data_IF_781767490907
#
_entry.id   IF_781767490907
#
_cell.length_a   1.000
_cell.length_b   1.000
_cell.length_c   1.000
_cell.angle_alpha   90.00
_cell.angle_beta   90.00
_cell.angle_gamma   90.00
#
_symmetry.space_group_name_H-M   'P 1'
#
loop_
_entity.id
_entity.type
_entity.pdbx_description
1 polymer ?
#
# COMPACT_ATOMS: atom_id res chain seq x y z
N UNK A 1 -24.47 -9.52 -2.94
CA UNK A 1 -23.84 -9.52 -4.14
C UNK A 1 -23.29 -10.73 -4.19
N UNK A 2 -22.78 -12.05 -5.20
CA UNK A 2 -22.54 -12.91 -5.36
C UNK A 2 -20.91 -12.90 -5.02
N UNK A 3 -20.33 -11.90 -5.05
CA UNK A 3 -18.84 -11.44 -4.44
C UNK A 3 -18.73 -11.41 -3.26
N UNK A 4 -19.41 -10.77 -2.34
CA UNK A 4 -19.48 -10.82 -1.11
C UNK A 4 -19.96 -11.89 -0.31
N UNK A 5 -20.54 -12.20 -0.78
CA UNK A 5 -20.91 -14.14 -0.67
C UNK A 5 -19.65 -15.02 -0.51
N UNK A 6 -18.68 -14.81 -1.85
CA UNK A 6 -17.85 -15.84 -2.07
C UNK A 6 -16.64 -15.35 -0.91
N UNK A 7 -16.67 -14.25 -0.91
CA UNK A 7 -15.81 -13.78 0.17
C UNK A 7 -15.95 -13.83 2.01
N UNK A 8 -17.29 -14.39 1.59
CA UNK A 8 -17.47 -14.46 3.38
C UNK A 8 -17.42 -15.84 3.67
N UNK A 9 -17.79 -16.46 2.94
CA UNK A 9 -17.55 -18.20 2.40
C UNK A 9 -16.20 -18.97 2.49
N UNK A 10 -15.16 -18.07 1.93
CA UNK A 10 -13.92 -17.82 2.03
C UNK A 10 -13.00 -17.83 3.52
N UNK A 11 -13.75 -16.15 3.64
CA UNK A 11 -13.11 -16.17 4.95
C UNK A 11 -13.76 -16.87 6.20
N UNK A 12 -15.31 -17.82 6.14
CA UNK A 12 -15.49 -18.81 6.85
C UNK A 12 -14.75 -19.82 7.02
N UNK A 13 -14.46 -20.24 5.81
CA UNK A 13 -13.53 -21.72 5.79
C UNK A 13 -11.90 -20.87 6.45
N UNK A 14 -11.35 -19.87 6.08
CA UNK A 14 -9.64 -19.90 6.58
C UNK A 14 -9.52 -19.43 7.49
N UNK A 15 -10.52 -18.24 8.16
CA UNK A 15 -10.44 -17.56 9.12
C UNK A 15 -11.42 -18.36 10.70
N UNK A 16 -11.83 -19.47 11.17
CA UNK A 16 -12.59 -20.35 11.60
C UNK A 16 -12.42 -19.99 13.22
N UNK A 17 -11.30 -19.46 13.53
CA UNK A 17 -11.16 -18.62 15.14
C UNK A 17 -12.51 -17.39 14.62
N UNK A 18 -12.63 -16.77 13.88
CA UNK A 18 -13.44 -15.60 13.84
C UNK A 18 -15.09 -15.96 13.77
N UNK A 19 -16.08 -15.41 14.87
CA UNK A 19 -17.43 -15.81 14.56
C UNK A 19 -17.88 -15.49 13.52
N UNK A 20 -19.10 -16.62 12.97
CA UNK A 20 -19.50 -15.93 11.39
C UNK A 20 -20.62 -14.34 11.66
N UNK A 21 -21.04 -14.29 12.52
CA UNK A 21 -21.69 -12.91 13.10
C UNK A 21 -20.99 -11.53 12.94
N UNK A 22 -19.42 -11.66 13.07
CA UNK A 22 -18.57 -10.93 13.04
C UNK A 22 -18.32 -10.75 11.33
N UNK A 23 -17.71 -11.69 10.98
CA UNK A 23 -17.88 -11.58 9.43
C UNK A 23 -18.72 -10.74 8.69
N UNK A 24 -19.80 -11.60 8.58
CA UNK A 24 -21.26 -11.05 8.24
C UNK A 24 -21.76 -9.66 8.64
N UNK A 25 -21.33 -9.59 9.82
CA UNK A 25 -20.99 -7.78 9.83
C UNK A 25 -20.38 -7.18 9.58
N UNK A 26 -18.65 -7.11 8.81
CA UNK A 26 -17.39 -6.56 8.88
C UNK A 26 -17.56 -6.90 7.37
N UNK A 27 -18.36 -7.80 6.41
CA UNK A 27 -18.87 -7.80 5.18
C UNK A 27 -19.92 -7.07 4.57
N UNK A 28 -20.76 -6.91 5.26
CA UNK A 28 -21.87 -5.70 5.28
C UNK A 28 -21.57 -4.41 5.61
N UNK A 29 -20.64 -3.80 6.35
CA UNK A 29 -20.53 -3.24 5.69
C UNK A 29 -18.92 -2.63 4.62
N UNK A 30 -18.84 -4.15 4.43
CA UNK A 30 -17.35 -3.75 3.09
C UNK A 30 -18.58 -3.48 2.07
N UNK A 31 -19.72 -4.20 1.86
CA UNK A 31 -20.54 -4.00 0.56
C UNK A 31 -21.09 -2.17 0.54
N UNK A 32 -21.33 -1.83 1.96
CA UNK A 32 -21.86 -0.82 1.67
C UNK A 32 -21.01 -0.06 1.26
N UNK A 33 -19.30 -0.01 1.59
CA UNK A 33 -18.33 0.69 0.52
C UNK A 33 -18.34 0.53 -0.59
N UNK A 34 -18.23 -0.66 -1.23
CA UNK A 34 -18.47 -1.03 -2.62
C UNK A 34 -19.67 -0.19 -3.29
N UNK A 35 -20.70 0.09 -2.49
CA UNK A 35 -21.86 0.44 -3.07
C UNK A 35 -22.15 2.13 -3.12
N UNK A 36 -20.85 2.46 -2.59
CA UNK A 36 -20.50 4.27 -2.62
C UNK A 36 -20.66 5.00 -1.23
N UNK A 37 -20.44 4.20 -0.12
CA UNK A 37 -20.69 5.25 1.11
C UNK A 37 -19.06 5.59 1.49
N UNK A 38 -18.73 6.44 2.12
CA UNK A 38 -17.68 7.09 2.63
C UNK A 38 -17.36 6.11 3.49
N UNK A 39 -16.07 5.89 3.89
CA UNK A 39 -15.17 5.42 5.28
C UNK A 39 -15.59 5.89 6.57
N UNK A 40 -16.97 6.31 6.55
CA UNK A 40 -17.10 6.95 8.01
C UNK A 40 -18.64 5.87 8.69
N UNK A 41 -18.17 6.03 10.13
CA UNK A 41 -19.37 5.55 10.88
C UNK A 41 -20.54 6.01 10.51
N UNK A 42 -21.21 6.80 10.38
CA UNK A 42 -22.00 7.69 9.69
C UNK A 42 -23.28 7.21 8.60
N UNK A 43 -21.98 7.56 7.58
CA UNK A 43 -22.52 6.76 5.96
C UNK A 43 -22.71 5.88 6.11
N UNK A 44 -21.24 4.49 6.48
CA UNK A 44 -21.46 3.42 6.48
C UNK A 44 -22.76 2.44 7.12
N UNK A 45 -23.53 3.33 8.04
CA UNK A 45 -24.42 3.33 9.05
C UNK A 45 -25.48 3.33 8.25
N UNK A 46 -25.57 4.36 7.55
CA UNK A 46 -26.76 4.99 6.68
C UNK A 46 -26.98 3.98 5.35
N UNK A 47 -25.83 4.06 4.89
CA UNK A 47 -25.84 2.36 3.34
C UNK A 47 -26.10 1.03 3.69
N UNK A 48 -26.53 0.88 5.41
CA UNK A 48 -26.46 -0.18 5.35
C UNK A 48 -27.91 -0.90 4.66
N UNK A 49 -27.67 -2.04 4.01
CA UNK A 49 -29.24 -3.02 3.75
C UNK A 49 -29.57 -3.69 4.97
N UNK A 50 -30.49 -2.98 5.16
CA UNK A 50 -31.05 -3.54 6.47
C UNK A 50 -32.49 -2.93 6.93
N UNK A 51 -33.31 -3.87 6.90
CA UNK A 51 -34.69 -3.49 7.54
C UNK A 51 -35.28 -2.54 8.75
N UNK A 52 -34.12 -2.74 9.48
CA UNK A 52 -33.73 -1.53 10.59
C UNK A 52 -34.05 -0.23 10.36
N UNK A 53 -34.00 0.49 11.97
CA UNK A 53 -33.83 1.85 11.76
C UNK A 53 -32.48 2.87 11.24
N UNK A 54 -32.35 4.01 10.56
CA UNK A 54 -31.41 4.36 10.52
C UNK A 54 -30.10 4.75 12.01
N UNK A 55 -31.27 4.85 13.45
CA UNK A 55 -30.19 4.70 14.53
C UNK A 55 -29.93 3.41 14.75
N UNK A 56 -30.22 2.51 14.54
CA UNK A 56 -29.94 1.14 14.87
C UNK A 56 -28.72 0.86 13.86
N UNK A 57 -29.02 0.99 12.30
CA UNK A 57 -28.08 0.63 11.41
C UNK A 57 -26.29 1.63 11.71
N UNK A 58 -26.64 2.65 12.12
CA UNK A 58 -25.04 3.51 13.01
C UNK A 58 -25.10 2.84 14.20
N UNK A 59 -25.51 2.30 14.78
CA UNK A 59 -25.37 1.35 16.13
C UNK A 59 -24.54 0.59 15.84
N UNK A 60 -25.13 -0.07 14.64
CA UNK A 60 -24.17 -1.45 14.50
C UNK A 60 -23.68 -1.68 14.32
N UNK A 61 -22.57 -0.80 13.30
CA UNK A 61 -21.54 -0.21 12.88
C UNK A 61 -20.50 0.45 14.34
N UNK A 62 -21.41 1.28 14.55
CA UNK A 62 -20.45 1.49 15.94
C UNK A 62 -19.58 0.50 16.82
N UNK A 63 -21.08 0.12 17.43
CA UNK A 63 -20.38 -1.71 17.81
C UNK A 63 -19.58 -2.23 17.14
N UNK A 64 -19.21 -3.09 15.68
CA UNK A 64 -18.46 -3.34 14.97
C UNK A 64 -17.13 -2.46 14.91
N UNK A 65 -17.08 -1.00 14.86
CA UNK A 65 -15.51 -0.24 14.86
C UNK A 65 -15.19 -0.80 16.73
N UNK A 66 -16.21 -0.74 17.81
CA UNK A 66 -15.54 -1.11 18.78
C UNK A 66 -15.47 -2.46 18.69
N UNK A 67 -15.60 -3.18 18.50
CA UNK A 67 -15.75 -4.85 18.74
C UNK A 67 -14.40 -5.38 19.65
N UNK A 68 -14.24 -5.40 20.74
CA UNK A 68 -12.68 -5.85 21.06
C UNK A 68 -12.67 -7.30 20.77
N UNK A 69 -13.21 -8.20 20.36
CA UNK A 69 -13.21 -9.51 20.05
C UNK A 69 -12.20 -9.42 18.47
N UNK A 70 -12.85 -8.61 17.75
CA UNK A 70 -12.56 -8.43 16.62
C UNK A 70 -11.40 -7.72 16.28
N UNK A 71 -11.03 -6.77 17.07
CA UNK A 71 -9.52 -6.58 17.49
C UNK A 71 -8.29 -7.48 17.78
N UNK A 72 -8.82 -8.40 18.43
CA UNK A 72 -7.84 -9.37 18.87
C UNK A 72 -7.63 -10.44 17.98
N UNK A 73 -8.81 -10.96 16.59
CA UNK A 73 -8.51 -11.49 15.68
C UNK A 73 -8.44 -10.90 13.50
N UNK A 74 -8.59 -9.57 14.32
CA UNK A 74 -8.40 -8.77 12.50
C UNK A 74 -7.20 -9.46 11.79
N UNK A 75 -5.99 -9.60 12.48
CA UNK A 75 -4.66 -10.30 12.35
C UNK A 75 -4.92 -11.67 11.54
N UNK A 76 -6.18 -12.03 11.42
CA UNK A 76 -5.91 -13.53 10.86
C UNK A 76 -6.46 -13.37 9.37
N UNK A 77 -7.55 -12.54 9.40
CA UNK A 77 -7.77 -12.05 7.66
C UNK A 77 -6.57 -11.42 7.02
N UNK A 78 -5.69 -10.30 8.02
CA UNK A 78 -4.56 -10.01 7.28
C UNK A 78 -3.43 -11.58 6.75
N UNK A 79 -3.15 -12.67 8.01
CA UNK A 79 -2.14 -13.61 7.76
C UNK A 79 -3.58 -14.33 6.60
N UNK A 80 -4.52 -14.84 6.38
CA UNK A 80 -5.17 -15.11 5.36
C UNK A 80 -4.58 -14.84 3.50
N UNK A 81 -5.05 -13.11 4.30
CA UNK A 81 -4.66 -12.55 1.88
C UNK A 81 -3.14 -12.77 2.39
N UNK A 82 -2.29 -12.14 3.42
CA UNK A 82 -1.08 -12.26 2.81
C UNK A 82 -0.64 -14.00 2.47
N UNK A 83 -1.08 -14.62 2.90
CA UNK A 83 -0.61 -15.92 2.63
C UNK A 83 -1.83 -16.65 0.83
N UNK A 84 -2.39 -15.74 1.15
CA UNK A 84 -3.01 -15.86 -0.45
C UNK A 84 -2.08 -14.82 -1.74
N UNK A 85 -1.43 -14.28 -1.13
CA UNK A 85 -0.81 -12.96 -2.40
C UNK A 85 0.58 -13.74 -2.53
N UNK A 86 1.33 -13.84 -1.22
CA UNK A 86 2.59 -13.75 -0.82
C UNK A 86 3.12 -15.87 -0.64
N UNK A 87 2.07 -16.53 -0.99
CA UNK A 87 2.15 -18.34 -0.27
C UNK A 87 3.28 -18.78 -1.05
N UNK A 88 3.17 -18.14 -2.66
CA UNK A 88 4.30 -19.16 -3.26
C UNK A 88 5.43 -18.45 -3.67
N UNK A 89 5.56 -17.10 -3.32
CA UNK A 89 6.59 -16.28 -3.60
C UNK A 89 7.74 -16.27 -2.27
N UNK A 90 8.49 -16.75 -2.34
CA UNK A 90 9.40 -16.37 -0.66
C UNK A 90 10.41 -15.40 -0.83
N UNK A 91 10.26 -14.10 -1.82
CA UNK A 91 10.70 -13.06 -1.45
C UNK A 91 10.29 -11.73 -1.88
N UNK A 92 8.82 -11.44 -1.29
CA UNK A 92 7.61 -10.23 -2.49
C UNK A 92 8.93 -9.24 -1.85
N UNK A 93 7.99 -8.39 -2.81
CA UNK A 93 8.45 -7.41 -2.88
C UNK A 93 7.62 -5.88 -2.62
N UNK A 94 7.67 -5.67 -0.81
CA UNK A 94 6.72 -5.28 0.00
C UNK A 94 7.11 -3.60 -0.08
N UNK A 95 6.27 -2.97 -0.42
CA UNK A 95 6.29 -1.20 -0.26
C UNK A 95 6.00 -0.91 0.94
N UNK A 96 6.62 -0.29 2.02
CA UNK A 96 6.32 0.55 3.39
C UNK A 96 6.40 1.90 3.88
N UNK A 97 5.63 2.54 3.53
CA UNK A 97 5.33 3.63 3.56
C UNK A 97 4.39 4.38 5.14
N UNK A 98 4.54 5.52 5.29
CA UNK A 98 3.75 6.35 6.10
C UNK A 98 2.71 7.36 5.56
N UNK A 99 1.47 6.94 5.96
CA UNK A 99 0.28 8.23 5.58
C UNK A 99 -0.73 9.19 6.50
N UNK A 100 -0.48 10.31 6.53
CA UNK A 100 -1.73 11.00 7.43
C UNK A 100 -3.20 10.68 7.16
N UNK A 101 -3.58 10.13 8.05
CA UNK A 101 -5.42 9.19 7.77
C UNK A 101 -6.29 10.87 6.91
N UNK A 102 -6.32 12.03 7.83
CA UNK A 102 -6.79 13.51 7.61
C UNK A 102 -6.15 14.82 7.54
N UNK A 103 -4.73 14.35 6.67
CA UNK A 103 -3.72 15.65 6.93
C UNK A 103 -4.03 16.26 7.89
N UNK A 104 -3.72 16.22 8.68
CA UNK A 104 -3.67 17.12 10.31
C UNK A 104 -2.93 16.75 11.18
N UNK A 105 -1.92 15.55 10.80
CA UNK A 105 -0.70 15.00 11.73
C UNK A 105 -1.36 14.56 12.98
N UNK A 106 -2.37 14.11 13.39
CA UNK A 106 -3.43 13.34 14.47
C UNK A 106 -3.26 11.71 14.39
N UNK A 107 -3.22 11.12 13.56
CA UNK A 107 -3.16 9.90 13.13
C UNK A 107 -2.14 9.60 12.18
N UNK A 108 -1.50 8.47 12.19
CA UNK A 108 -0.24 8.29 10.77
C UNK A 108 -1.00 6.90 10.63
N UNK A 109 -0.81 6.03 9.29
CA UNK A 109 -1.50 4.91 9.03
C UNK A 109 0.46 4.05 8.27
N UNK A 110 1.06 3.38 8.86
CA UNK A 110 2.27 2.74 8.29
C UNK A 110 1.42 1.76 7.11
N UNK A 111 1.69 1.50 6.54
CA UNK A 111 1.32 0.24 5.07
C UNK A 111 2.16 -0.32 4.63
N UNK A 112 2.13 -1.75 4.32
CA UNK A 112 3.20 -2.92 3.58
C UNK A 112 2.24 -2.91 2.58
N UNK A 113 2.20 -3.19 1.43
CA UNK A 113 1.74 -3.15 0.40
C UNK A 113 3.22 -4.18 -0.99
N UNK A 114 2.36 -5.33 -1.46
CA UNK A 114 2.96 -5.33 -2.66
C UNK A 114 2.52 -4.61 -3.78
N UNK A 115 3.40 -4.98 -4.66
CA UNK A 115 3.38 -4.34 -5.77
C UNK A 115 2.33 -5.44 -6.77
N UNK A 116 1.32 -4.93 -7.51
CA UNK A 116 0.69 -5.64 -8.41
C UNK A 116 -0.01 -4.97 -9.67
N UNK A 117 0.79 -5.13 -10.91
CA UNK A 117 0.10 -4.74 -11.86
C UNK A 117 -0.02 -3.02 -12.12
N UNK A 118 0.69 -2.31 -11.30
CA UNK A 118 0.48 -0.98 -11.55
C UNK A 118 -0.10 -0.23 -10.54
N UNK A 119 -0.47 -1.10 -9.17
CA UNK A 119 -0.90 -0.77 -8.02
C UNK A 119 -0.50 -1.24 -6.86
N UNK A 120 -0.43 -1.16 -5.98
CA UNK A 120 -0.34 -1.83 -4.75
C UNK A 120 -1.36 -2.18 -3.79
N UNK A 121 -1.01 -3.68 -3.32
CA UNK A 121 -2.31 -4.44 -2.51
C UNK A 121 -1.37 -4.12 -1.42
N UNK A 122 -2.58 -4.10 -0.58
CA UNK A 122 -2.31 -4.20 1.01
C UNK A 122 -1.74 -5.81 1.11
N UNK A 123 -0.70 -5.68 2.03
CA UNK A 123 -0.37 -6.77 3.17
C UNK A 123 -1.12 -6.26 4.65
N UNK A 124 -0.80 -5.47 5.22
CA UNK A 124 -1.10 -5.09 6.59
C UNK A 124 -1.11 -3.40 6.47
N UNK A 125 -1.77 -3.16 7.30
CA UNK A 125 -1.26 -1.91 8.01
C UNK A 125 -2.06 -1.48 9.19
N UNK A 126 -1.44 -0.52 9.87
CA UNK A 126 -1.62 -0.29 11.22
C UNK A 126 -1.88 1.26 11.58
N UNK A 127 -2.97 1.92 12.46
CA UNK A 127 -2.81 3.37 12.63
C UNK A 127 -2.08 3.15 13.92
N UNK A 128 -1.78 4.98 14.01
CA UNK A 128 -1.00 4.96 14.74
C UNK A 128 -1.23 6.60 15.26
N UNK A 129 -0.91 6.95 16.79
CA UNK A 129 -0.84 8.39 16.91
C UNK A 129 0.10 9.00 16.63
N UNK A 130 0.12 10.33 16.20
CA UNK A 130 1.26 11.26 15.63
C UNK A 130 2.65 11.54 16.52
N UNK A 131 2.39 10.93 17.58
CA UNK A 131 3.48 11.14 18.61
C UNK A 131 3.98 9.99 18.53
N UNK A 132 3.86 8.98 17.60
CA UNK A 132 4.35 7.31 17.04
C UNK A 132 5.10 7.61 15.88
N UNK A 133 5.01 8.35 14.95
CA UNK A 133 5.31 8.91 13.67
C UNK A 133 6.44 9.34 13.33
N UNK A 134 7.15 7.81 12.85
CA UNK A 134 8.81 7.62 12.43
C UNK A 134 9.45 7.35 13.94
N UNK A 135 8.68 6.70 14.85
CA UNK A 135 9.22 6.26 16.23
C UNK A 135 9.92 4.66 16.09
N UNK A 136 11.19 4.02 16.22
CA UNK A 136 11.84 3.27 16.04
C UNK A 136 11.05 2.26 16.26
N UNK A 137 10.47 2.34 17.84
CA UNK A 137 9.39 1.72 18.76
C UNK A 137 8.06 1.40 17.80
N UNK A 138 7.64 1.99 16.95
CA UNK A 138 6.60 1.55 16.28
C UNK A 138 6.92 1.01 14.94
N UNK A 139 7.74 1.44 14.24
CA UNK A 139 9.02 0.68 13.41
C UNK A 139 9.17 -1.12 13.87
N UNK A 140 9.50 -1.23 14.71
CA UNK A 140 9.90 -2.54 15.84
C UNK A 140 8.47 -3.49 15.57
N UNK A 141 6.90 -2.72 16.03
CA UNK A 141 6.17 -3.42 16.19
C UNK A 141 5.23 -4.09 14.85
N UNK A 142 5.29 -2.62 14.13
CA UNK A 142 4.97 -2.81 13.08
C UNK A 142 5.98 -4.26 12.04
N UNK A 143 7.08 -4.34 11.98
CA UNK A 143 7.67 -5.16 11.65
C UNK A 143 7.41 -6.87 11.97
N UNK A 144 7.53 -6.42 13.68
CA UNK A 144 6.80 -7.79 14.07
C UNK A 144 5.61 -8.77 13.58
N UNK A 145 5.01 -7.27 13.81
CA UNK A 145 3.52 -7.93 13.30
C UNK A 145 3.41 -8.27 12.05
N UNK A 146 4.25 -7.51 11.13
CA UNK A 146 4.17 -8.01 9.14
C UNK A 146 5.14 -9.52 9.54
N UNK A 147 6.43 -9.68 10.50
CA UNK A 147 6.87 -11.13 10.09
C UNK A 147 5.65 -12.31 10.58
N UNK A 148 4.87 -11.71 11.70
CA UNK A 148 4.22 -12.64 12.12
C UNK A 148 2.69 -12.87 10.68
N UNK A 149 2.33 -11.69 10.31
CA UNK A 149 0.97 -11.83 8.72
C UNK A 149 2.03 -12.99 7.81
N UNK A 150 3.19 -12.49 7.33
CA UNK A 150 4.21 -13.12 6.51
C UNK A 150 3.94 -15.06 6.15
N UNK A 151 3.73 -15.46 5.42
CA UNK A 151 4.29 -16.86 5.27
C UNK A 151 5.57 -17.04 6.16
N UNK A 152 5.69 -18.19 6.56
CA UNK A 152 6.76 -18.71 7.14
C UNK A 152 8.07 -18.78 6.35
N UNK A 153 8.91 -18.48 6.92
CA UNK A 153 10.46 -18.27 5.99
C UNK A 153 10.45 -17.56 4.51
N UNK A 154 9.45 -16.78 4.62
CA UNK A 154 9.42 -15.59 3.71
C UNK A 154 10.51 -14.42 4.38
N UNK A 155 11.50 -14.31 3.21
CA UNK A 155 12.74 -12.69 3.55
C UNK A 155 12.32 -11.81 2.02
N UNK A 156 11.44 -10.74 2.50
CA UNK A 156 11.12 -9.71 1.84
C UNK A 156 11.97 -8.99 1.01
N UNK A 157 12.10 -8.19 0.30
CA UNK A 157 12.65 -6.96 -0.04
C UNK A 157 11.55 -5.36 0.06
N UNK A 158 11.82 -5.32 1.30
CA UNK A 158 11.42 -4.34 2.02
C UNK A 158 11.89 -2.50 1.07
N UNK A 159 10.93 -1.97 0.28
CA UNK A 159 11.14 -1.08 -0.40
C UNK A 159 11.11 0.58 0.44
N UNK A 160 11.08 1.12 1.19
CA UNK A 160 10.43 2.33 2.23
C UNK A 160 11.31 3.85 1.08
N UNK A 161 10.66 4.69 1.17
CA UNK A 161 10.78 6.54 1.15
C UNK A 161 11.76 6.86 2.05
N UNK A 162 12.32 7.99 1.92
CA UNK A 162 13.68 8.95 2.06
C UNK A 162 13.24 9.03 3.33
N UNK A 163 12.40 9.10 4.35
CA UNK A 163 11.44 9.35 5.64
C UNK A 163 12.07 8.66 6.41
N UNK A 164 12.66 7.10 6.32
CA UNK A 164 13.04 5.92 7.01
C UNK A 164 14.39 6.33 6.95
N UNK A 165 14.98 5.87 8.45
CA UNK A 165 16.50 6.93 8.94
C UNK A 165 17.47 4.79 9.13
N UNK A 166 18.61 5.29 9.63
CA UNK A 166 19.15 3.94 9.85
C UNK A 166 18.73 2.92 10.75
N UNK A 167 17.86 3.03 11.96
CA UNK A 167 17.15 2.08 12.81
C UNK A 167 16.03 1.89 11.81
N UNK A 168 15.77 2.31 11.35
CA UNK A 168 14.52 1.28 10.54
C UNK A 168 15.35 0.56 9.05
N UNK A 169 16.19 0.57 9.05
CA UNK A 169 16.97 -0.21 7.83
C UNK A 169 17.81 -2.03 8.76
N UNK A 170 18.32 -1.24 9.82
CA UNK A 170 18.69 -2.01 11.14
C UNK A 170 17.95 -2.89 11.51
N UNK A 171 16.07 -2.52 11.82
CA UNK A 171 15.18 -3.73 12.31
C UNK A 171 14.96 -4.01 11.22
N UNK A 172 14.67 -3.82 10.01
CA UNK A 172 14.57 -4.61 8.63
C UNK A 172 16.18 -5.69 8.81
N UNK A 173 16.95 -5.55 8.82
CA UNK A 173 18.09 -6.28 8.66
C UNK A 173 17.97 -7.61 9.55
N UNK A 174 17.57 -7.22 10.92
CA UNK A 174 17.47 -7.59 11.87
C UNK A 174 16.46 -8.65 11.97
N UNK A 175 15.42 -9.26 11.04
CA UNK A 175 14.63 -9.71 10.70
C UNK A 175 14.99 -10.79 9.98
N UNK A 176 16.42 -10.89 9.23
CA UNK A 176 16.77 -11.28 7.86
C UNK A 176 16.17 -10.73 6.47
N UNK A 177 15.66 -9.31 6.89
CA UNK A 177 14.97 -9.22 5.37
C UNK A 177 16.13 -8.46 4.27
N UNK A 178 15.72 -8.03 3.47
CA UNK A 178 16.61 -7.29 2.47
C UNK A 178 15.69 -5.48 2.14
N UNK A 179 16.28 -5.17 1.59
CA UNK A 179 15.78 -3.14 1.95
C UNK A 179 16.33 -2.87 0.70
N UNK A 180 15.38 -1.29 0.57
CA UNK A 180 15.95 -0.43 -0.24
C UNK A 180 15.47 0.70 -0.12
N UNK A 181 16.52 1.90 -0.14
CA UNK A 181 15.83 3.27 1.09
C UNK A 181 16.58 3.91 -0.18
N UNK A 182 16.27 5.31 -0.06
CA UNK A 182 16.42 6.63 -0.38
C UNK A 182 16.94 7.55 0.43
N UNK A 183 18.59 8.04 0.41
CA UNK A 183 18.91 8.76 1.13
C UNK A 183 18.84 9.93 0.93
N UNK A 184 18.32 11.03 1.63
CA UNK A 184 17.96 12.63 1.51
C UNK A 184 18.78 13.29 2.25
N UNK A 185 18.46 14.62 2.50
CA UNK A 185 18.77 15.39 3.47
C UNK A 185 20.04 15.61 3.33
N UNK A 186 20.89 15.91 4.04
CA UNK A 186 22.50 15.93 4.61
C UNK A 186 22.62 14.94 5.68
N UNK A 187 23.21 13.44 4.93
CA UNK A 187 23.72 12.65 5.47
C UNK A 187 24.98 12.43 5.37
N UNK A 188 25.90 12.22 5.92
CA UNK A 188 27.26 11.85 6.30
C UNK A 188 27.31 10.21 5.53
N UNK A 189 27.96 10.05 5.09
CA UNK A 189 28.39 9.08 3.62
C UNK A 189 29.64 8.68 3.72
N UNK A 190 30.51 7.39 3.95
CA UNK A 190 31.51 6.94 3.92
C UNK A 190 31.61 6.10 2.92
N UNK A 191 32.31 5.97 1.62
CA UNK A 191 32.63 5.85 0.27
C UNK A 191 33.79 4.97 0.50
N UNK A 192 33.96 3.43 0.46
CA UNK A 192 35.36 2.62 0.43
C UNK A 192 36.20 3.09 1.43
N UNK A 193 37.51 3.31 1.20
CA UNK A 193 38.61 3.81 1.83
C UNK A 193 38.55 5.60 1.84
N UNK A 194 38.00 6.46 1.52
CA UNK A 194 37.06 7.83 1.23
C UNK A 194 37.09 8.05 2.77
N UNK A 195 36.83 9.60 3.26
CA UNK A 195 36.75 9.75 4.30
C UNK A 195 34.93 10.41 4.30
N UNK A 196 34.71 10.72 5.24
CA UNK A 196 33.22 11.16 5.92
C UNK A 196 32.99 12.53 4.91
N UNK A 197 31.78 11.81 3.87
CA UNK A 197 31.17 13.33 2.92
C UNK A 197 30.14 13.69 3.24
N UNK A 198 29.21 14.54 2.47
CA UNK A 198 27.90 14.74 2.57
C UNK A 198 27.61 14.24 1.44
N UNK A 199 26.09 13.36 1.72
CA UNK A 199 25.55 12.40 0.40
C UNK A 199 25.13 13.60 -0.60
N UNK A 200 25.40 14.81 -0.37
CA UNK A 200 25.26 15.73 -1.93
C UNK A 200 26.28 16.01 -2.51
N UNK A 201 27.04 15.56 -1.96
CA UNK A 201 28.40 15.70 -2.52
C UNK A 201 28.51 14.30 -4.14
N UNK A 202 27.45 13.87 -3.90
CA UNK A 202 27.57 12.86 -5.07
C UNK A 202 26.75 12.93 -6.04
N UNK A 203 25.98 14.35 -5.80
CA UNK A 203 24.62 14.18 -7.26
C UNK A 203 24.91 15.22 -8.20
N UNK A 204 26.46 15.67 -7.80
CA UNK A 204 27.00 15.78 -9.65
C UNK A 204 27.63 14.46 -10.28
N UNK A 205 27.72 13.74 -10.16
CA UNK A 205 28.18 12.33 -10.29
C UNK A 205 26.84 11.78 -10.98
N UNK A 206 25.78 11.95 -10.91
CA UNK A 206 24.33 11.57 -11.40
C UNK A 206 23.83 11.65 -12.55
N UNK A 207 24.22 10.27 -13.13
CA UNK A 207 23.56 10.62 -14.66
C UNK A 207 22.46 9.56 -15.14
N UNK A 208 21.67 9.63 -16.07
CA UNK A 208 20.35 8.86 -16.18
C UNK A 208 20.84 7.49 -16.05
N UNK A 209 21.45 7.03 -16.73
CA UNK A 209 22.32 5.26 -16.57
C UNK A 209 22.48 5.15 -14.93
N UNK A 210 21.98 4.30 -14.43
CA UNK A 210 22.08 3.78 -13.10
C UNK A 210 23.81 3.38 -13.11
N UNK A 211 24.34 4.30 -11.87
CA UNK A 211 25.77 4.01 -11.30
C UNK A 211 25.97 3.19 -10.49
N UNK A 212 26.88 2.31 -10.37
CA UNK A 212 27.37 2.18 -8.59
C UNK A 212 28.45 2.57 -7.93
N UNK A 213 28.33 3.39 -6.53
CA UNK A 213 29.24 4.30 -6.26
C UNK A 213 29.84 3.14 -5.33
N UNK A 214 29.58 1.66 -5.08
CA UNK A 214 30.36 0.60 -4.62
C UNK A 214 29.51 0.58 -3.04
N UNK A 215 30.36 -0.24 -1.93
CA UNK A 215 29.55 -0.33 -0.83
C UNK A 215 30.52 0.64 -0.06
N UNK A 216 29.15 1.31 1.26
CA UNK A 216 29.58 2.65 1.27
C UNK A 216 28.97 2.33 2.66
N UNK A 217 29.12 3.46 4.13
CA UNK A 217 28.87 3.44 5.38
C UNK A 217 27.72 5.06 5.27
N UNK A 218 26.33 4.30 5.88
CA UNK A 218 25.60 5.49 5.91
C UNK A 218 26.04 6.29 7.70
N UNK A 219 26.21 7.35 7.80
CA UNK A 219 25.82 8.21 9.26
C UNK A 219 27.24 7.94 10.23
N UNK A 220 27.70 8.92 10.10
CA UNK A 220 29.17 8.98 11.01
C UNK A 220 28.47 8.44 12.85
N UNK A 221 27.80 8.36 13.23
CA UNK A 221 27.84 8.42 14.19
C UNK A 221 27.37 6.69 14.79
N UNK A 222 26.50 6.49 13.84
CA UNK A 222 26.21 4.58 13.78
C UNK A 222 26.00 4.31 12.51
N UNK A 223 27.18 4.13 12.35
CA UNK A 223 27.60 3.31 10.25
C UNK A 223 26.48 2.27 10.33
N UNK A 224 25.89 2.57 9.23
CA UNK A 224 25.72 0.68 8.15
C UNK A 224 26.06 0.64 7.08
N UNK A 225 26.32 -0.56 7.29
CA UNK A 225 27.25 -0.80 5.86
C UNK A 225 25.88 -1.08 4.87
N UNK A 226 26.02 -0.89 3.64
CA UNK A 226 25.50 -1.01 2.57
C UNK A 226 26.10 -0.85 1.36
N UNK A 227 25.08 -1.32 0.11
CA UNK A 227 25.53 -0.83 -0.87
C UNK A 227 24.92 0.62 -1.22
N UNK A 228 25.30 1.45 -2.31
CA UNK A 228 24.77 2.58 -3.07
C UNK A 228 24.79 2.44 -4.47
N UNK A 229 23.65 3.04 -4.73
CA UNK A 229 23.44 3.45 -6.58
C UNK A 229 23.05 4.70 -6.41
N UNK A 230 23.20 5.29 -7.54
CA UNK A 230 23.12 6.91 -7.76
C UNK A 230 22.69 6.84 -9.16
N UNK A 231 21.29 7.69 -9.38
CA UNK A 231 20.97 7.92 -10.55
C UNK A 231 20.02 8.96 -10.40
N UNK A 232 19.95 9.67 -11.82
CA UNK A 232 18.98 11.00 -11.89
C UNK A 232 18.40 11.05 -12.95
N UNK A 233 16.72 11.05 -13.09
CA UNK A 233 15.67 10.57 -13.81
C UNK A 233 15.96 12.06 -14.31
N UNK A 234 15.72 11.85 -15.77
CA UNK A 234 14.85 12.20 -17.04
C UNK A 234 13.46 13.19 -16.29
N UNK A 235 13.97 14.87 -16.43
CA UNK A 235 12.74 15.58 -15.77
C UNK A 235 11.40 14.70 -16.84
N UNK A 236 10.49 14.71 -16.24
CA UNK A 236 8.92 14.52 -16.64
C UNK A 236 8.33 15.23 -17.29
N UNK A 237 8.60 16.61 -17.29
CA UNK A 237 7.74 17.71 -17.40
C UNK A 237 6.61 18.08 -17.12
N UNK A 238 6.40 18.04 -15.00
CA UNK A 238 4.91 17.95 -15.11
C UNK A 238 4.67 19.41 -14.64
N UNK A 239 3.65 19.49 -14.90
CA UNK A 239 3.22 20.92 -15.04
C UNK A 239 2.05 20.99 -13.74
N UNK A 240 1.86 21.84 -12.85
CA UNK A 240 0.82 21.87 -11.42
C UNK A 240 -0.55 22.11 -12.25
N UNK A 241 -0.89 21.68 -12.19
CA UNK A 241 -2.45 22.21 -13.23
C UNK A 241 -3.27 21.94 -11.56
N UNK A 242 -3.24 22.70 -11.18
CA UNK A 242 -3.83 23.22 -10.03
C UNK A 242 -4.65 24.66 -9.81
N UNK A 243 -6.14 24.90 -9.40
CA UNK A 243 -6.78 26.06 -9.46
C UNK A 243 -5.94 27.23 -8.25
N UNK A 244 -5.74 28.61 -9.08
CA UNK A 244 -5.43 29.36 -8.06
C UNK A 244 -5.80 29.93 -6.47
N UNK A 245 -6.96 29.18 -6.51
CA UNK A 245 -7.58 29.72 -5.17
C UNK A 245 -7.25 28.56 -4.08
N UNK A 246 -6.73 27.43 -4.48
CA UNK A 246 -6.37 26.03 -3.83
C UNK A 246 -4.95 26.38 -3.38
N UNK A 247 -3.99 26.45 -4.19
CA UNK A 247 -2.57 26.64 -4.78
C UNK A 247 -1.89 27.19 -3.57
N UNK A 248 -2.48 28.16 -2.93
CA UNK A 248 -1.39 28.98 -2.03
C UNK A 248 -1.50 28.62 -0.67
N UNK A 249 -2.06 26.94 -0.09
CA UNK A 249 -2.12 26.96 1.41
C UNK A 249 -1.35 25.55 1.61
N UNK A 250 -0.47 24.89 0.13
CA UNK A 250 0.21 24.04 0.76
C UNK A 250 1.52 24.16 1.14
N UNK A 251 2.14 24.76 1.70
CA UNK A 251 3.28 24.86 2.23
C UNK A 251 4.78 24.01 1.54
N UNK A 252 4.40 22.72 1.62
CA UNK A 252 5.29 21.66 1.19
C UNK A 252 5.40 21.46 -0.64
N UNK A 253 4.31 22.18 -1.03
CA UNK A 253 4.37 22.11 -2.91
C UNK A 253 5.83 22.38 -3.14
N UNK A 254 6.63 23.58 -3.23
CA UNK A 254 7.67 23.84 -3.12
C UNK A 254 8.84 22.84 -2.67
N UNK A 255 8.58 22.11 -2.12
CA UNK A 255 9.56 21.08 -1.28
C UNK A 255 9.52 19.42 -1.99
N UNK A 256 7.91 19.18 -2.06
CA UNK A 256 8.18 18.00 -3.45
C UNK A 256 8.32 18.16 -4.67
N UNK A 257 8.21 19.90 -5.39
CA UNK A 257 8.71 20.32 -6.63
C UNK A 257 10.16 20.02 -7.10
N UNK A 258 10.95 20.36 -5.60
CA UNK A 258 12.62 19.93 -5.72
C UNK A 258 12.82 19.09 -5.12
N UNK A 259 12.36 18.34 -4.75
CA UNK A 259 12.69 16.68 -4.33
C UNK A 259 12.32 15.96 -5.53
N UNK A 260 11.39 16.17 -6.45
CA UNK A 260 11.38 15.27 -7.41
C UNK A 260 12.41 15.59 -8.41
N UNK A 261 13.11 16.09 -8.56
CA UNK A 261 14.41 16.81 -9.52
C UNK A 261 15.47 16.65 -8.62
N UNK A 262 15.48 16.21 -7.47
CA UNK A 262 16.85 15.62 -6.92
C UNK A 262 17.31 14.27 -7.04
N UNK A 263 18.46 13.80 -7.21
CA UNK A 263 19.33 12.92 -8.01
C UNK A 263 18.34 11.57 -7.03
N UNK A 264 18.38 9.99 -7.01
CA UNK A 264 18.20 9.16 -6.31
C UNK A 264 19.38 8.65 -5.79
N UNK A 265 20.20 8.93 -4.60
CA UNK A 265 20.98 8.52 -3.96
C UNK A 265 19.99 7.22 -3.66
N UNK A 266 20.41 5.66 -3.68
CA UNK A 266 19.64 4.62 -3.43
C UNK A 266 20.64 3.83 -2.68
N UNK A 267 20.15 3.22 -1.57
CA UNK A 267 20.93 2.50 -0.78
C UNK A 267 20.38 0.81 0.05
N UNK A 268 21.21 -0.21 -0.38
CA UNK A 268 20.33 -1.53 0.24
C UNK A 268 21.69 -2.50 1.24
N UNK A 269 21.19 -3.71 1.37
CA UNK A 269 21.91 -4.50 2.03
C UNK A 269 21.91 -5.90 1.06
N UNK A 270 21.30 -5.34 -0.57
CA UNK A 270 21.27 -6.41 -1.08
C UNK A 270 22.88 -6.49 -2.05
N UNK A 271 23.48 -7.81 -2.02
CA UNK A 271 24.67 -7.79 -3.06
C UNK A 271 24.68 -7.26 -4.09
N UNK A 272 25.57 -6.59 -5.01
CA UNK A 272 25.80 -6.20 -6.19
C UNK A 272 25.88 -7.24 -6.99
N UNK A 273 26.08 -8.43 -6.54
CA UNK A 273 26.03 -10.30 -7.66
C UNK A 273 24.49 -10.64 -7.53
N UNK A 274 23.46 -9.87 -6.83
CA UNK A 274 22.41 -10.44 -6.70
C UNK A 274 21.40 -9.89 -7.75
N UNK A 275 21.59 -8.44 -7.29
CA UNK A 275 20.54 -7.40 -8.01
C UNK A 275 21.73 -5.61 -8.80
N UNK A 276 21.47 -5.81 -10.00
CA UNK A 276 22.60 -4.63 -10.32
C UNK A 276 21.65 -3.51 -10.58
N UNK A 277 22.54 -2.31 -10.21
CA UNK A 277 22.31 -0.84 -10.48
C UNK A 277 20.43 -0.80 -11.01
N UNK A 278 20.43 -1.44 -12.26
CA UNK A 278 18.86 -1.04 -13.10
C UNK A 278 18.11 -1.71 -12.46
N UNK A 279 18.42 -2.96 -11.64
CA UNK A 279 17.21 -3.40 -11.13
C UNK A 279 16.44 -3.12 -9.72
N UNK A 280 17.75 -2.71 -9.02
CA UNK A 280 17.55 -1.72 -7.59
C UNK A 280 16.82 -0.26 -8.52
N UNK A 281 17.32 0.41 -9.32
CA UNK A 281 16.86 1.46 -9.72
C UNK A 281 15.37 1.21 -9.93
N UNK A 282 14.82 -0.05 -11.07
CA UNK A 282 13.25 0.29 -11.42
C UNK A 282 12.51 -0.83 -10.05
N UNK A 283 13.17 -1.70 -9.38
CA UNK A 283 12.01 -1.82 -7.81
C UNK A 283 11.99 -0.76 -6.90
N UNK A 284 13.08 0.09 -6.61
CA UNK A 284 12.60 1.40 -5.82
C UNK A 284 11.39 2.70 -6.95
N UNK A 285 11.77 2.59 -8.05
CA UNK A 285 10.46 3.38 -8.97
C UNK A 285 8.97 2.81 -8.43
N UNK A 286 8.80 1.41 -7.84
CA UNK A 286 7.73 1.11 -7.92
C UNK A 286 7.10 1.33 -6.74
N UNK A 287 7.78 2.00 -5.65
CA UNK A 287 7.68 2.73 -4.45
C UNK A 287 6.25 3.77 -4.72
N UNK A 288 6.17 4.26 -5.64
CA UNK A 288 5.05 5.32 -5.69
C UNK A 288 3.60 4.52 -6.32
N UNK A 289 3.80 3.45 -6.51
CA UNK A 289 2.12 2.30 -6.24
C UNK A 289 1.55 2.62 -4.68
N UNK A 290 2.38 2.88 -3.85
CA UNK A 290 1.71 2.86 -2.48
C UNK A 290 1.36 3.95 -2.39
N UNK A 291 1.84 5.25 -2.84
CA UNK A 291 0.84 6.52 -2.43
C UNK A 291 -0.04 6.39 -3.75
N UNK A 292 -0.33 5.59 -4.24
CA UNK A 292 -1.80 6.02 -5.50
C UNK A 292 -2.48 4.93 -4.55
N UNK A 293 -2.07 3.59 -4.04
CA UNK A 293 -2.84 3.15 -3.07
C UNK A 293 -3.54 4.24 -1.84
N UNK A 294 -2.87 4.67 -1.18
CA UNK A 294 -3.28 5.94 -0.13
C UNK A 294 -3.92 7.13 -0.84
N UNK A 295 -4.11 7.39 -2.29
CA UNK A 295 -4.88 8.21 -2.86
C UNK A 295 -6.27 7.27 -2.78
N UNK A 296 -6.03 6.22 -3.38
CA UNK A 296 -7.58 5.43 -3.76
C UNK A 296 -8.01 5.27 -2.25
N UNK A 297 -7.64 5.11 -1.45
CA UNK A 297 -7.68 5.21 0.04
C UNK A 297 -8.78 6.43 0.71
N UNK A 298 -8.28 7.49 0.44
CA UNK A 298 -8.21 8.95 1.37
C UNK A 298 -9.21 9.29 0.39
N UNK A 299 -9.13 9.49 -1.06
CA UNK A 299 -9.90 11.15 -2.17
C UNK A 299 -11.09 10.56 -1.94
N UNK A 300 -11.76 11.51 -1.57
CA UNK A 300 -13.72 11.91 -1.36
C UNK A 300 -13.72 11.21 -2.92
N UNK A 301 -13.37 11.79 -3.71
CA UNK A 301 -14.29 12.11 -5.26
C UNK A 301 -14.01 10.66 -6.12
N UNK A 302 -12.56 10.01 -5.75
CA UNK A 302 -12.08 9.17 -6.42
C UNK A 302 -12.17 7.55 -5.37
N UNK A 303 -11.90 7.72 -4.55
CA UNK A 303 -11.78 6.86 -3.24
C UNK A 303 -12.63 6.56 -2.99
N UNK A 304 -12.23 5.58 -0.95
CA UNK A 304 -12.91 5.68 -0.02
C UNK A 304 -13.33 6.61 1.00
N UNK A 305 -12.99 7.65 0.80
CA UNK A 305 -13.24 9.11 1.36
C UNK A 305 -12.30 8.92 2.97
N UNK A 306 -11.78 8.12 3.25
CA UNK A 306 -11.27 8.19 4.76
C UNK A 306 -11.14 9.65 5.50
N UNK A 307 -10.71 10.35 4.26
CA UNK A 307 -10.73 12.16 4.68
C UNK A 307 -11.72 12.61 5.60
N UNK A 308 -12.69 11.95 5.72
CA UNK A 308 -14.06 12.34 6.08
C UNK A 308 -14.42 11.54 7.52
N UNK A 309 -13.33 10.91 7.87
CA UNK A 309 -13.40 10.26 9.41
C UNK A 309 -13.13 11.09 10.05
N UNK A 310 -13.76 11.28 11.34
CA UNK A 310 -13.72 12.02 12.58
C UNK A 310 -13.52 11.51 13.74
N UNK A 311 -12.77 9.50 13.66
CA UNK A 311 -12.75 9.53 14.48
C UNK A 311 -11.43 9.48 15.41
N UNK A 312 -11.34 9.48 16.78
CA UNK A 312 -9.94 9.95 18.07
C UNK A 312 -9.05 8.41 18.50
N UNK A 313 -9.78 7.23 17.89
CA UNK A 313 -9.36 6.10 18.58
C UNK A 313 -8.62 5.21 17.40
N UNK A 314 -7.36 5.01 17.01
CA UNK A 314 -6.68 4.20 16.76
C UNK A 314 -7.23 3.06 16.17
N UNK A 315 -8.03 1.95 17.30
CA UNK A 315 -8.84 1.21 17.17
C UNK A 315 -9.46 0.94 15.78
N UNK A 316 -10.29 2.13 15.94
CA UNK A 316 -11.47 2.30 15.20
C UNK A 316 -11.38 2.43 13.92
N UNK A 317 -9.74 3.30 13.70
CA UNK A 317 -9.20 3.28 12.29
C UNK A 317 -9.00 1.50 11.58
N UNK A 318 -7.79 1.40 12.60
CA UNK A 318 -7.96 -0.23 12.31
C UNK A 318 -8.60 -1.32 11.42
N UNK A 319 -10.07 -1.08 12.22
CA UNK A 319 -11.02 -1.86 11.45
C UNK A 319 -11.06 -1.00 10.20
N UNK A 320 -11.86 0.24 10.16
CA UNK A 320 -12.25 0.75 8.71
C UNK A 320 -10.70 0.45 7.13
N UNK A 321 -9.33 0.34 7.86
CA UNK A 321 -8.95 0.47 6.80
C UNK A 321 -8.96 -1.28 6.96
N UNK A 322 -9.31 -2.05 7.56
CA UNK A 322 -9.79 -4.08 7.44
C UNK A 322 -10.97 -3.57 6.26
N UNK A 323 -11.96 -3.03 6.60
CA UNK A 323 -13.28 -3.23 5.55
C UNK A 323 -12.86 -2.30 4.36
N UNK A 324 -11.55 -0.88 4.51
CA UNK A 324 -11.25 -1.05 2.63
C UNK A 324 -10.35 -1.77 1.95
N UNK A 325 -9.35 -2.80 3.18
CA UNK A 325 -8.78 -3.77 2.54
C UNK A 325 -10.09 -4.83 1.69
N UNK A 326 -10.93 -5.29 2.46
CA UNK A 326 -12.06 -5.85 2.08
C UNK A 326 -12.50 -6.04 0.84
N UNK A 327 -12.82 -4.26 0.52
CA UNK A 327 -13.43 -3.92 -0.59
C UNK A 327 -12.41 -4.12 -1.63
N UNK A 328 -11.26 -3.23 -1.79
CA UNK A 328 -10.20 -3.69 -2.47
C UNK A 328 -9.63 -4.94 -3.01
N UNK A 329 -9.64 -5.98 -2.18
CA UNK A 329 -9.69 -7.26 -2.53
C UNK A 329 -11.11 -7.56 -3.44
N UNK A 330 -12.12 -7.70 -3.45
CA UNK A 330 -13.24 -7.54 -4.02
C UNK A 330 -13.61 -7.02 -5.64
N UNK A 331 -13.01 -5.55 -5.72
CA UNK A 331 -12.46 -4.35 -6.76
C UNK A 331 -11.46 -5.21 -7.71
N UNK A 332 -10.44 -6.01 -6.72
CA UNK A 332 -9.36 -6.36 -7.54
C UNK A 332 -10.05 -7.90 -8.57
N UNK A 333 -10.77 -9.07 -7.89
CA UNK A 333 -11.57 -9.67 -8.71
C UNK A 333 -12.56 -9.43 -9.75
N UNK A 334 -13.27 -8.30 -8.79
CA UNK A 334 -14.68 -7.81 -10.35
C UNK A 334 -13.51 -7.06 -11.74
N UNK A 335 -12.23 -6.45 -11.50
CA UNK A 335 -11.33 -5.75 -12.14
C UNK A 335 -10.61 -6.79 -12.90
N UNK A 336 -9.86 -7.99 -12.46
CA UNK A 336 -9.57 -8.84 -13.53
C UNK A 336 -10.50 -9.45 -14.46
N UNK A 337 -11.66 -10.34 -13.52
CA UNK A 337 -12.63 -10.72 -14.61
C UNK A 337 -13.10 -9.92 -15.93
N UNK A 338 -13.62 -8.28 -15.53
CA UNK A 338 -14.04 -7.48 -16.53
C UNK A 338 -12.75 -6.80 -17.26
N UNK A 339 -11.24 -7.46 -16.93
CA UNK A 339 -10.10 -7.11 -18.16
C UNK A 339 -9.86 -8.47 -19.03
N UNK A 340 -10.41 -9.65 -18.48
CA UNK A 340 -10.35 -10.94 -18.92
C UNK A 340 -11.56 -10.72 -20.22
N UNK A 341 -12.94 -10.70 -19.95
CA UNK A 341 -14.02 -10.08 -20.81
C UNK A 341 -13.90 -8.62 -21.32
N UNK A 342 -12.85 -8.00 -21.62
CA UNK A 342 -12.37 -7.12 -22.38
C UNK A 342 -13.69 -5.48 -22.07
N UNK A 343 -14.45 -5.67 -20.63
CA UNK A 343 -15.24 -4.93 -20.75
C UNK A 343 -14.49 -3.64 -20.43
N UNK A 344 -13.12 -3.70 -20.02
CA UNK A 344 -12.48 -1.84 -20.30
C UNK A 344 -12.65 -1.44 -21.35
N UNK A 345 -13.16 -1.64 -22.43
CA UNK A 345 -13.19 -0.87 -23.68
C UNK A 345 -14.59 0.22 -23.25
N UNK A 346 -15.79 -0.83 -22.65
CA UNK A 346 -16.89 0.17 -22.33
C UNK A 346 -16.64 1.20 -21.45
N UNK A 347 -15.84 1.18 -20.73
CA UNK A 347 -15.67 1.98 -19.62
C UNK A 347 -14.14 3.67 -19.91
N UNK A 348 -13.78 3.16 -21.16
CA UNK A 348 -12.80 4.24 -22.12
C UNK A 348 -13.55 4.79 -22.84
N UNK A 349 -13.23 6.55 -22.76
CA UNK A 349 -13.67 7.43 -23.56
C UNK A 349 -13.32 7.66 -24.64
N UNK A 350 -11.73 7.64 -24.63
CA UNK A 350 -10.68 7.12 -25.44
C UNK A 350 -10.38 6.06 -26.59
N UNK A 351 -10.00 6.43 -27.40
CA UNK A 351 -9.79 5.38 -28.66
C UNK A 351 -8.38 4.28 -28.57
N UNK A 352 -7.70 4.54 -27.19
CA UNK A 352 -6.68 3.66 -26.65
C UNK A 352 -6.54 2.10 -26.97
N UNK A 353 -5.94 1.45 -27.35
CA UNK A 353 -5.95 -0.04 -27.54
C UNK A 353 -4.92 -1.36 -27.33
N UNK A 354 -3.92 -0.04 -27.08
CA UNK A 354 -2.45 -0.87 -26.86
C UNK A 354 -2.10 -0.70 -25.14
N UNK A 355 -3.29 -0.30 -24.53
CA UNK A 355 -2.85 -0.20 -22.92
C UNK A 355 -4.21 -0.34 -22.37
N UNK A 356 -3.53 -0.73 -20.84
CA UNK A 356 -4.91 -0.23 -19.97
C UNK A 356 -4.87 1.18 -19.40
N UNK A 357 -6.01 1.93 -19.51
CA UNK A 357 -6.13 3.02 -18.89
C UNK A 357 -6.60 3.27 -17.73
N UNK A 358 -7.59 2.38 -17.31
CA UNK A 358 -7.93 2.14 -15.96
C UNK A 358 -7.33 1.42 -14.61
N UNK A 359 -6.96 1.81 -13.67
CA UNK A 359 -7.06 0.57 -13.38
C UNK A 359 -7.37 -0.42 -12.75
N UNK A 360 -6.98 -1.98 -12.49
CA UNK A 360 -7.83 -2.87 -12.22
C UNK A 360 -8.99 -2.84 -11.24
N UNK A 361 -9.19 -2.16 -10.12
CA UNK A 361 -9.70 -2.06 -9.05
C UNK A 361 -11.03 -0.87 -9.30
N UNK A 362 -10.22 0.41 -10.29
CA UNK A 362 -11.38 1.33 -10.89
C UNK A 362 -12.55 0.45 -12.04
N UNK A 363 -11.29 -0.46 -12.95
CA UNK A 363 -12.21 -1.25 -13.45
C UNK A 363 -13.66 -1.81 -12.68
N UNK A 364 -13.42 -2.70 -11.90
CA UNK A 364 -13.94 -3.24 -11.34
C UNK A 364 -15.17 -3.03 -10.49
N UNK A 365 -14.90 -1.42 -9.85
CA UNK A 365 -16.29 -0.88 -9.47
C UNK A 365 -16.64 -0.29 -10.37
N UNK A 366 -16.30 0.24 -11.57
CA UNK A 366 -17.08 0.52 -13.05
C UNK A 366 -18.25 -0.80 -13.02
N UNK A 367 -17.69 -1.87 -13.01
CA UNK A 367 -18.64 -2.81 -13.71
C UNK A 367 -19.80 -3.47 -12.70
N UNK A 368 -18.96 -3.22 -11.50
CA UNK A 368 -19.86 -3.10 -10.19
C UNK A 368 -21.27 -2.30 -10.10
N UNK A 369 -21.55 -1.15 -10.57
CA UNK A 369 -21.88 -0.44 -10.66
C UNK A 369 -23.10 -0.15 -11.54
N UNK A 370 -22.96 -1.17 -12.71
CA UNK A 370 -24.08 -1.32 -13.36
C UNK A 370 -24.20 -2.46 -13.71
N UNK A 371 -25.53 -2.80 -13.60
CA UNK A 371 -26.29 -4.19 -13.93
C UNK A 371 -26.14 -4.75 -14.83
N UNK A 372 -25.77 -4.30 -16.08
CA UNK A 372 -25.52 -5.14 -17.03
C UNK A 372 -24.60 -6.01 -17.49
N UNK A 373 -23.42 -5.95 -16.52
CA UNK A 373 -22.52 -6.96 -16.04
C UNK A 373 -22.47 -8.24 -15.22
N UNK A 374 -23.39 -9.10 -15.19
CA UNK A 374 -23.47 -10.49 -14.39
C UNK A 374 -22.01 -11.20 -14.26
N UNK A 375 -21.47 -11.84 -13.77
CA UNK A 375 -19.85 -12.23 -13.11
C UNK A 375 -20.97 -13.77 -12.44
N UNK A 376 -20.40 -14.60 -12.90
CA UNK A 376 -20.76 -15.83 -12.73
C UNK A 376 -19.73 -16.03 -11.92
N UNK A 377 -20.05 -17.10 -10.74
CA UNK A 377 -18.83 -17.53 -10.11
C UNK A 377 -17.76 -18.51 -10.28
N UNK A 378 -17.81 -19.44 -11.50
CA UNK A 378 -16.88 -19.73 -11.96
C UNK A 378 -15.87 -18.58 -12.87
N UNK A 379 -15.98 -17.35 -13.04
CA UNK A 379 -15.46 -16.29 -13.31
C UNK A 379 -14.59 -15.66 -11.69
N UNK A 380 -15.17 -15.78 -10.83
CA UNK A 380 -14.81 -15.56 -9.34
C UNK A 380 -13.40 -16.17 -9.20
N UNK A 381 -13.86 -17.88 -9.04
CA UNK A 381 -12.78 -18.77 -8.71
C UNK A 381 -11.28 -18.60 -10.28
N UNK A 382 -12.24 -18.31 -11.37
CA UNK A 382 -10.85 -17.67 -11.99
C UNK A 382 -9.99 -16.61 -11.96
N UNK A 383 -10.79 -15.66 -10.95
CA UNK A 383 -10.27 -14.28 -10.60
C UNK A 383 -9.58 -14.13 -9.57
N UNK A 384 -9.82 -15.50 -8.46
CA UNK A 384 -9.05 -15.32 -7.21
C UNK A 384 -7.37 -16.02 -7.65
N UNK A 385 -7.67 -17.56 -8.86
CA UNK A 385 -6.36 -17.88 -9.36
C UNK A 385 -5.59 -16.68 -10.42
N UNK A 386 -5.82 -16.34 -10.60
CA UNK A 386 -5.36 -15.05 -11.48
C UNK A 386 -4.90 -13.78 -10.60
N UNK A 387 -5.38 -13.52 -9.47
CA UNK A 387 -4.81 -12.58 -8.40
C UNK A 387 -3.68 -13.23 -7.65
N UNK A 388 -3.87 -14.58 -7.27
CA UNK A 388 -2.90 -15.28 -6.43
C UNK A 388 -0.99 -15.09 -7.82
N UNK A 389 -1.30 -15.82 -8.89
CA UNK A 389 -0.59 -15.93 -9.89
C UNK A 389 0.26 -14.43 -10.34
N UNK A 390 -0.78 -13.56 -10.62
CA UNK A 390 -0.30 -12.15 -10.32
C UNK A 390 1.09 -11.47 -9.43
N UNK A 391 0.04 -11.80 -7.95
CA UNK A 391 0.99 -11.30 -6.71
C UNK A 391 2.40 -12.38 -7.06
N UNK A 392 2.05 -13.68 -7.05
CA UNK A 392 3.35 -14.19 -6.94
C UNK A 392 4.64 -14.04 -7.57
N UNK A 393 3.99 -13.79 -8.95
CA UNK A 393 5.34 -13.56 -10.45
C UNK A 393 5.51 -11.73 -9.99
N UNK A 394 4.86 -10.77 -8.89
CA UNK A 394 5.24 -9.45 -9.21
C UNK A 394 6.47 -9.13 -8.44
N UNK A 395 6.91 -8.57 -8.97
CA UNK A 395 8.23 -7.59 -7.57
C UNK A 395 9.35 -7.79 -9.24
N UNK A 396 9.53 -9.23 -8.70
CA UNK A 396 11.12 -9.89 -9.59
C UNK A 396 11.05 -10.47 -11.14
N UNK A 397 9.63 -10.52 -11.57
CA UNK A 397 9.34 -11.39 -12.68
C UNK A 397 9.59 -10.98 -13.86
N UNK A 398 10.04 -9.50 -13.63
CA UNK A 398 10.22 -8.56 -15.11
C UNK A 398 11.65 -7.85 -14.71
N UNK A 399 12.37 -8.02 -14.00
CA UNK A 399 13.75 -6.90 -13.31
C UNK A 399 14.49 -6.68 -14.71
#
# INVERSE_FOLDING_TARGET
>A
MRDVQILLDTLTNQCPTIHKKRLQSLLLATESVLDGADLTLTKLGRSLNTRTTTKHAIKRIDRLLSNNQLHRENEDIYKWHARLITGANPCPVILVDWSDVREQLRHMTLRASVVLDGRAVTLYEQAFEYKQYNSPSSHQRFLDKLQDILPQGATPIVISDAGSRNTWFRQVQQKGWFWIGRVRGEVSIKLNRQDWQCNKALYHKATSKPNDPGRCQLAKRSPLACQAYLVKQSPKGRKALRHARTSSKHTASKVFAKSANDPWLLVTNIPNQTLHAVQITRLYAKRMQIEEAFRDLKSTAYGKALWHNRTRCVKRLDILLLIALLADILLWWNGLIASQAKWHFHFQANTIKHRRVLSIPRLGKEVRNHRRYDINEQQYHWAILEYQTLAHSAGLGKL
#
